data_IF_265956948383
#
_entry.id   IF_265956948383
#
_cell.length_a   1.000
_cell.length_b   1.000
_cell.length_c   1.000
_cell.angle_alpha   90.00
_cell.angle_beta   90.00
_cell.angle_gamma   90.00
#
_symmetry.space_group_name_H-M   'P 1'
#
loop_
_entity.id
_entity.type
_entity.pdbx_description
1 polymer ?
#
# COMPACT_ATOMS: atom_id res chain seq x y z
N UNK A 1 25.64 14.32 1.06
CA UNK A 1 26.46 13.53 2.95
C UNK A 1 24.75 14.47 3.43
N UNK A 2 24.52 13.08 4.06
CA UNK A 2 23.55 13.94 4.73
C UNK A 2 23.24 15.28 5.46
N UNK A 3 22.34 15.90 5.64
CA UNK A 3 22.52 17.17 6.46
C UNK A 3 21.79 17.46 7.75
N UNK A 4 21.85 18.23 8.65
CA UNK A 4 20.93 18.57 9.82
C UNK A 4 19.94 19.10 9.13
N UNK A 5 18.65 18.84 9.35
CA UNK A 5 17.37 19.47 9.61
C UNK A 5 17.28 21.37 9.35
N UNK A 6 18.10 21.78 10.16
CA UNK A 6 18.16 23.33 10.54
C UNK A 6 18.88 24.22 8.84
N UNK A 7 19.91 23.45 8.43
CA UNK A 7 20.26 23.52 6.90
C UNK A 7 19.52 23.26 5.97
N UNK A 8 18.57 21.96 5.90
CA UNK A 8 18.34 21.98 5.15
C UNK A 8 17.12 22.87 5.11
N UNK A 9 15.91 23.23 6.21
CA UNK A 9 15.43 24.37 6.25
C UNK A 9 15.99 25.96 5.45
N UNK A 10 17.17 25.90 6.25
CA UNK A 10 17.33 27.17 5.44
C UNK A 10 17.84 27.24 4.13
N UNK A 11 18.28 26.22 3.30
CA UNK A 11 18.56 26.78 1.95
C UNK A 11 16.92 26.33 1.74
N UNK A 12 15.69 24.94 1.75
CA UNK A 12 14.61 25.79 1.16
C UNK A 12 14.24 27.15 1.41
N UNK A 13 13.87 27.74 2.41
CA UNK A 13 13.29 29.14 2.90
C UNK A 13 14.92 29.80 1.70
N UNK A 14 15.66 29.74 1.19
CA UNK A 14 16.47 30.60 0.47
C UNK A 14 16.33 30.24 -0.90
N UNK A 15 16.23 28.88 -1.34
CA UNK A 15 15.86 28.47 -2.70
C UNK A 15 14.42 28.93 -2.29
N UNK A 16 13.50 28.85 -1.67
CA UNK A 16 11.93 29.34 -2.09
C UNK A 16 11.37 30.95 -1.87
N UNK A 17 12.87 31.78 -1.48
CA UNK A 17 13.01 33.31 -1.75
C UNK A 17 12.83 33.87 -3.04
N UNK A 18 13.21 32.79 -3.59
CA UNK A 18 13.67 33.29 -5.11
C UNK A 18 11.98 33.52 -5.76
N UNK A 19 11.80 34.22 -7.06
CA UNK A 19 11.04 34.20 -7.91
C UNK A 19 10.55 32.93 -8.38
N UNK A 20 11.77 32.07 -8.93
CA UNK A 20 11.86 30.77 -9.82
C UNK A 20 12.45 29.88 -9.56
N UNK A 21 12.24 29.14 -7.95
CA UNK A 21 12.89 28.31 -7.42
C UNK A 21 13.14 26.88 -8.56
N UNK A 22 14.61 26.42 -8.63
CA UNK A 22 15.13 25.59 -9.35
C UNK A 22 14.36 24.15 -9.22
N UNK A 23 14.22 22.98 -9.53
CA UNK A 23 14.39 21.73 -9.32
C UNK A 23 15.13 21.39 -9.06
N UNK A 24 16.24 21.43 -9.55
CA UNK A 24 17.54 20.86 -8.95
C UNK A 24 17.80 21.22 -7.62
N UNK A 25 17.83 22.53 -7.20
CA UNK A 25 18.15 22.62 -6.14
C UNK A 25 17.22 22.21 -4.67
N UNK A 26 15.75 22.13 -5.38
CA UNK A 26 14.58 21.36 -4.28
C UNK A 26 14.90 20.48 -4.29
N UNK A 27 14.88 19.34 -5.15
CA UNK A 27 15.31 18.02 -5.15
C UNK A 27 16.42 17.72 -4.41
N UNK A 28 17.42 18.37 -4.53
CA UNK A 28 18.76 18.04 -3.80
C UNK A 28 18.88 18.13 -2.06
N UNK A 29 17.60 19.30 -1.87
CA UNK A 29 17.61 19.98 -0.66
C UNK A 29 16.76 18.67 -0.10
N UNK A 30 16.07 18.32 -0.57
CA UNK A 30 15.05 17.09 -0.19
C UNK A 30 15.91 15.48 -0.06
N UNK A 31 16.52 15.61 -1.06
CA UNK A 31 17.27 14.07 -0.58
C UNK A 31 18.47 14.17 0.39
N UNK A 32 18.84 15.34 0.57
CA UNK A 32 20.27 15.41 1.65
C UNK A 32 19.14 15.60 3.31
N UNK A 33 17.84 15.89 2.84
CA UNK A 33 17.32 15.99 4.33
C UNK A 33 17.09 15.00 5.35
N UNK A 34 17.81 15.13 6.40
CA UNK A 34 17.52 14.37 7.58
C UNK A 34 16.42 14.68 8.78
N UNK A 35 15.79 13.83 9.00
CA UNK A 35 14.97 14.50 10.21
C UNK A 35 15.18 13.79 11.48
N UNK A 36 16.40 14.71 12.52
CA UNK A 36 17.02 13.86 13.90
C UNK A 36 15.71 13.60 14.66
N UNK A 37 16.71 11.96 15.29
CA UNK A 37 14.80 12.49 16.65
C UNK A 37 15.10 12.77 18.09
N UNK A 38 15.42 14.04 17.77
CA UNK A 38 15.15 14.97 18.68
C UNK A 38 14.51 16.38 17.84
N UNK A 39 14.29 16.05 17.02
CA UNK A 39 13.72 17.45 15.93
C UNK A 39 12.68 17.90 16.77
N UNK A 40 13.30 19.30 16.61
CA UNK A 40 12.23 20.53 17.85
C UNK A 40 10.92 20.80 16.57
N UNK A 41 10.08 20.91 17.87
CA UNK A 41 8.56 21.76 17.35
C UNK A 41 8.75 22.76 16.17
N UNK A 42 9.57 24.00 16.33
CA UNK A 42 9.79 24.66 15.41
C UNK A 42 10.29 24.50 13.96
N UNK A 43 11.31 23.47 14.12
CA UNK A 43 12.08 22.89 12.92
C UNK A 43 10.54 22.53 12.18
N UNK A 44 10.01 21.12 13.06
CA UNK A 44 8.28 20.51 12.00
C UNK A 44 7.95 21.02 11.46
N UNK A 45 7.23 22.77 12.51
CA UNK A 45 6.28 23.22 11.64
C UNK A 45 7.07 23.60 10.75
N UNK A 46 8.18 24.36 10.75
CA UNK A 46 8.99 25.02 9.19
C UNK A 46 8.66 23.79 8.28
N UNK A 47 9.27 22.78 8.30
CA UNK A 47 8.84 21.62 7.90
C UNK A 47 7.48 21.77 6.41
N UNK A 48 6.74 22.00 8.07
CA UNK A 48 5.61 21.38 7.43
C UNK A 48 5.26 22.56 6.03
N UNK A 49 5.46 23.74 7.08
CA UNK A 49 4.92 24.80 5.91
C UNK A 49 5.73 25.11 4.51
N UNK A 50 6.86 24.48 5.06
CA UNK A 50 7.21 24.56 3.53
C UNK A 50 7.02 23.12 2.51
N UNK A 51 6.53 22.29 3.04
CA UNK A 51 6.12 20.99 2.25
C UNK A 51 4.67 21.40 2.04
N UNK A 52 3.61 21.90 2.54
CA UNK A 52 2.62 22.25 2.18
C UNK A 52 2.60 23.34 1.14
N UNK A 53 3.62 24.11 1.00
CA UNK A 53 3.35 25.46 0.44
C UNK A 53 3.85 24.84 -1.05
N UNK A 54 4.89 23.71 -0.97
CA UNK A 54 5.30 23.11 -2.43
C UNK A 54 3.96 21.74 -2.67
N UNK A 55 3.18 21.22 -2.06
CA UNK A 55 2.24 20.57 -2.42
C UNK A 55 0.55 21.57 -3.11
N UNK A 56 0.88 22.61 -2.48
CA UNK A 56 -0.41 24.00 -2.64
C UNK A 56 -0.97 23.56 -1.83
N UNK A 57 -1.25 22.61 -0.43
CA UNK A 57 -2.32 23.20 0.41
C UNK A 57 -1.92 23.93 1.21
N UNK A 58 -1.01 24.88 1.38
CA UNK A 58 -0.95 25.60 2.92
C UNK A 58 -2.01 26.81 3.26
N UNK A 59 -2.98 26.22 2.68
CA UNK A 59 -4.36 27.31 3.50
C UNK A 59 -4.04 28.69 3.34
N UNK A 60 -3.86 29.67 4.10
CA UNK A 60 -3.47 31.03 4.13
C UNK A 60 -2.47 31.27 3.53
N UNK A 61 -1.40 30.29 3.41
CA UNK A 61 -0.01 31.05 2.69
C UNK A 61 0.15 30.33 1.09
N UNK A 62 0.56 31.22 0.30
CA UNK A 62 0.57 31.29 -1.31
C UNK A 62 1.81 29.68 -1.56
N UNK A 63 0.67 29.01 -2.19
CA UNK A 63 1.77 27.92 -2.86
C UNK A 63 3.10 28.22 -3.56
N UNK A 64 3.95 28.01 -3.90
CA UNK A 64 4.71 28.17 -4.60
C UNK A 64 4.83 28.17 -6.07
N UNK A 65 4.89 28.88 -6.47
CA UNK A 65 4.75 28.93 -8.11
C UNK A 65 5.53 28.24 -8.71
N UNK A 66 5.41 27.08 -9.30
CA UNK A 66 6.40 26.06 -10.12
C UNK A 66 5.65 25.88 -11.41
N UNK A 67 5.20 26.97 -12.27
CA UNK A 67 4.21 26.61 -13.23
C UNK A 67 5.40 26.65 -14.70
N UNK A 68 6.81 27.69 -13.97
CA UNK A 68 8.13 27.68 -14.79
C UNK A 68 8.27 26.25 -15.25
N UNK A 69 8.31 24.97 -14.17
CA UNK A 69 9.13 24.39 -14.31
C UNK A 69 8.34 23.05 -15.35
N UNK A 70 8.79 21.84 -16.12
CA UNK A 70 7.93 20.92 -16.71
C UNK A 70 7.31 19.88 -15.98
N UNK A 71 5.98 19.93 -16.09
CA UNK A 71 5.15 19.20 -14.93
C UNK A 71 5.55 17.96 -14.20
N UNK A 72 6.09 17.30 -15.04
CA UNK A 72 7.04 15.91 -14.16
C UNK A 72 7.55 16.60 -13.07
N UNK A 73 8.41 17.44 -13.21
CA UNK A 73 8.98 17.63 -12.21
C UNK A 73 8.37 18.58 -11.27
N UNK A 74 7.37 19.35 -11.46
CA UNK A 74 7.05 20.27 -10.51
C UNK A 74 5.92 18.95 -9.70
N UNK A 75 5.45 17.81 -10.16
CA UNK A 75 4.58 16.65 -9.94
C UNK A 75 5.27 15.90 -8.95
N UNK A 76 6.79 15.57 -9.26
CA UNK A 76 7.53 14.73 -8.44
C UNK A 76 8.28 15.87 -6.87
N UNK A 77 8.07 17.06 -7.04
CA UNK A 77 8.46 18.23 -6.02
C UNK A 77 7.17 17.96 -5.22
N UNK A 78 5.95 17.69 -5.23
CA UNK A 78 4.58 17.66 -5.10
C UNK A 78 4.62 16.64 -4.15
N UNK A 79 4.68 15.32 -5.01
CA UNK A 79 4.84 14.32 -4.25
C UNK A 79 6.14 13.93 -3.32
N UNK A 80 7.02 14.10 -3.20
CA UNK A 80 8.29 14.00 -2.41
C UNK A 80 7.70 15.48 -0.98
N UNK A 81 7.10 16.10 -1.90
CA UNK A 81 6.88 17.25 -0.29
C UNK A 81 5.72 16.57 0.64
N UNK A 82 4.74 15.89 -0.02
CA UNK A 82 3.61 14.76 1.08
C UNK A 82 4.61 13.63 1.39
N UNK A 83 5.42 12.90 0.74
CA UNK A 83 5.98 12.02 1.29
C UNK A 83 6.66 12.28 2.28
N UNK A 84 7.40 13.68 2.68
CA UNK A 84 8.06 14.37 4.12
C UNK A 84 7.40 14.28 4.98
N UNK A 85 6.27 14.62 4.74
CA UNK A 85 5.09 15.28 5.18
C UNK A 85 4.71 14.15 6.05
N UNK A 86 4.42 12.96 5.38
CA UNK A 86 3.24 11.25 5.79
C UNK A 86 4.84 10.67 6.42
N UNK A 87 5.95 10.72 6.31
CA UNK A 87 7.26 10.12 6.54
C UNK A 87 7.52 10.57 8.39
N UNK A 88 6.75 11.89 8.58
CA UNK A 88 7.04 12.40 10.24
C UNK A 88 5.49 12.04 10.61
N UNK A 89 4.75 11.25 10.35
CA UNK A 89 3.80 10.50 10.94
C UNK A 89 3.55 9.20 11.44
N UNK A 90 4.59 9.29 10.83
CA UNK A 90 4.43 7.01 10.85
C UNK A 90 6.29 6.94 10.97
N UNK A 91 6.66 5.96 11.78
CA UNK A 91 7.78 5.29 11.98
C UNK A 91 7.99 4.13 10.71
N UNK A 92 8.16 4.27 9.56
CA UNK A 92 8.48 3.39 8.39
C UNK A 92 9.04 1.93 8.77
N UNK A 93 10.31 1.94 9.45
CA UNK A 93 10.74 1.01 10.29
C UNK A 93 10.47 -0.01 11.05
N UNK A 94 8.83 0.83 12.01
CA UNK A 94 8.71 0.20 12.89
C UNK A 94 8.58 -1.58 12.92
N UNK A 95 8.41 -2.03 11.37
CA UNK A 95 7.93 -3.66 11.20
C UNK A 95 9.40 -3.75 11.23
N UNK A 96 10.42 -3.87 10.67
CA UNK A 96 11.64 -4.03 10.95
C UNK A 96 12.48 -4.32 12.08
N UNK A 97 12.29 -2.76 12.92
CA UNK A 97 12.42 -3.14 14.51
C UNK A 97 12.10 -4.04 15.50
N UNK A 98 10.61 -3.88 14.78
CA UNK A 98 9.96 -4.90 15.65
C UNK A 98 10.38 -6.40 15.20
N UNK A 99 10.47 -6.59 14.06
CA UNK A 99 11.12 -7.94 13.64
C UNK A 99 13.08 -7.91 14.61
N UNK A 100 13.87 -7.22 14.00
CA UNK A 100 15.09 -7.33 14.80
C UNK A 100 15.08 -7.45 16.48
N UNK A 101 13.63 -7.00 16.80
CA UNK A 101 13.71 -7.04 18.52
C UNK A 101 13.11 -8.54 18.78
N UNK A 102 12.24 -8.93 18.30
CA UNK A 102 11.50 -10.21 18.54
C UNK A 102 12.72 -11.58 17.87
N UNK A 103 13.43 -11.25 17.03
CA UNK A 103 14.71 -12.28 16.47
C UNK A 103 15.47 -12.03 17.43
N UNK A 104 16.24 -10.92 18.20
CA UNK A 104 17.09 -10.89 19.31
C UNK A 104 16.51 -11.75 20.49
N UNK A 105 14.98 -11.55 20.69
CA UNK A 105 14.66 -11.89 21.82
C UNK A 105 14.50 -13.64 21.70
N UNK A 106 14.19 -14.28 20.82
CA UNK A 106 14.07 -15.75 20.33
C UNK A 106 15.84 -16.10 20.20
N UNK A 107 17.14 -15.36 20.21
CA UNK A 107 18.17 -16.12 20.54
C UNK A 107 18.85 -15.88 21.99
N UNK A 108 17.89 -14.69 22.92
CA UNK A 108 17.88 -14.97 23.79
C UNK A 108 17.22 -15.89 24.94
N UNK A 109 16.39 -16.33 24.65
CA UNK A 109 15.23 -17.44 24.72
C UNK A 109 16.25 -18.99 24.40
N UNK A 110 16.80 -19.33 23.28
CA UNK A 110 17.00 -20.24 22.96
C UNK A 110 18.91 -20.31 23.83
N UNK A 111 19.41 -19.06 24.46
CA UNK A 111 20.97 -19.15 24.80
C UNK A 111 21.80 -19.27 23.64
N UNK A 112 21.53 -18.63 22.38
CA UNK A 112 22.23 -18.50 21.81
C UNK A 112 21.99 -17.21 21.56
N UNK A 113 23.97 -16.59 20.97
CA UNK A 113 24.52 -15.28 20.80
C UNK A 113 23.92 -14.63 19.49
N UNK A 114 23.41 -13.28 19.95
CA UNK A 114 22.84 -12.54 18.73
C UNK A 114 23.83 -12.31 18.11
N UNK A 115 23.67 -12.46 16.76
CA UNK A 115 24.19 -11.70 15.49
C UNK A 115 24.93 -10.53 15.17
N UNK A 116 25.95 -10.01 15.42
CA UNK A 116 26.03 -8.40 15.43
C UNK A 116 25.57 -7.76 14.37
N UNK A 117 25.37 -8.23 13.17
CA UNK A 117 23.95 -7.61 12.12
C UNK A 117 22.66 -7.98 12.46
N UNK A 118 22.28 -8.02 13.43
CA UNK A 118 20.80 -7.96 13.91
C UNK A 118 20.67 -7.08 14.79
N UNK A 119 20.71 -5.60 14.17
CA UNK A 119 20.75 -4.58 15.17
C UNK A 119 19.69 -3.18 13.98
N UNK A 120 19.45 -2.30 15.12
CA UNK A 120 18.88 -1.40 14.11
C UNK A 120 19.76 0.34 14.01
N UNK A 121 21.09 0.25 13.79
CA UNK A 121 21.71 0.74 13.57
C UNK A 121 21.93 1.73 11.83
N UNK A 122 21.48 0.28 11.40
CA UNK A 122 21.35 1.59 9.79
C UNK A 122 20.08 1.89 9.51
N UNK A 123 19.07 1.76 10.43
CA UNK A 123 17.57 2.16 10.14
C UNK A 123 17.53 4.30 10.40
N UNK A 124 16.76 4.16 9.74
CA UNK A 124 16.54 6.34 9.77
C UNK A 124 15.97 6.31 11.32
N UNK A 125 16.42 7.38 12.48
CA UNK A 125 15.92 7.44 13.79
C UNK A 125 14.25 7.27 13.86
N UNK A 126 14.10 6.77 15.25
CA UNK A 126 12.33 7.43 15.48
C UNK A 126 12.61 8.52 15.91
N UNK A 127 11.61 9.13 15.65
CA UNK A 127 11.10 10.88 15.71
C UNK A 127 10.60 11.07 17.62
N UNK A 128 11.36 11.76 18.10
CA UNK A 128 10.29 12.17 19.40
C UNK A 128 9.47 13.61 18.99
N UNK A 129 8.22 12.87 19.03
CA UNK A 129 7.79 14.35 18.37
C UNK A 129 7.24 15.38 19.00
N UNK A 130 7.91 16.73 19.17
CA UNK A 130 7.54 17.86 19.85
C UNK A 130 6.40 18.08 20.08
N UNK A 131 5.03 17.91 19.50
CA UNK A 131 3.84 18.00 19.66
C UNK A 131 3.07 17.80 20.71
N UNK A 132 1.98 18.66 21.00
CA UNK A 132 1.46 18.09 22.06
C UNK A 132 0.01 18.05 21.03
N UNK A 133 -1.26 17.09 21.43
CA UNK A 133 -2.34 17.35 20.74
C UNK A 133 -2.83 18.21 20.00
N UNK A 134 -3.42 19.32 20.38
CA UNK A 134 -3.48 20.46 20.15
C UNK A 134 -2.44 20.88 18.64
N UNK A 135 -1.20 20.99 19.56
CA UNK A 135 -0.12 21.38 18.06
C UNK A 135 0.07 20.32 16.88
N UNK A 136 -0.05 19.13 17.27
CA UNK A 136 -0.06 18.13 15.75
C UNK A 136 -1.66 18.25 15.09
N UNK A 137 -2.69 18.46 16.02
CA UNK A 137 -4.00 18.84 15.43
C UNK A 137 -4.29 20.11 14.27
N UNK A 138 -3.31 21.28 14.70
CA UNK A 138 -3.02 22.48 13.91
C UNK A 138 -1.98 22.05 13.01
N UNK A 139 -1.10 21.60 12.85
CA UNK A 139 0.19 21.46 12.04
C UNK A 139 -0.48 20.16 10.86
N UNK A 140 -0.89 18.62 11.43
CA UNK A 140 -1.25 18.68 9.86
C UNK A 140 -3.27 18.73 9.38
N UNK A 141 -3.72 19.47 9.93
CA UNK A 141 -5.05 20.40 9.53
C UNK A 141 -5.09 20.27 8.04
N UNK A 142 -4.02 20.94 7.24
CA UNK A 142 -4.06 21.46 5.57
C UNK A 142 -3.79 20.07 5.14
N UNK A 143 -3.40 18.83 5.60
CA UNK A 143 -3.27 17.64 5.16
C UNK A 143 -4.52 16.91 5.07
N UNK A 144 -5.30 16.96 6.05
CA UNK A 144 -6.32 15.95 6.31
C UNK A 144 -7.37 17.32 5.66
N UNK A 145 -7.38 18.43 5.92
CA UNK A 145 -7.88 18.90 4.51
C UNK A 145 -8.49 18.65 3.32
N UNK A 146 -6.74 18.58 2.50
CA UNK A 146 -6.98 18.33 1.67
C UNK A 146 -7.31 16.92 1.09
N UNK A 147 -6.93 15.40 1.53
CA UNK A 147 -7.38 14.59 1.89
C UNK A 147 -9.17 14.48 1.78
N UNK A 148 -9.84 15.68 2.70
CA UNK A 148 -11.59 15.47 3.00
C UNK A 148 -11.82 16.09 1.58
N UNK A 149 -11.09 17.52 0.84
CA UNK A 149 -11.87 17.51 -0.49
C UNK A 149 -11.52 16.35 -1.26
N UNK A 150 -10.58 15.68 -1.33
CA UNK A 150 -10.24 14.08 -2.41
C UNK A 150 -11.06 13.37 -2.43
N UNK A 151 -11.78 13.30 -1.28
CA UNK A 151 -13.28 12.08 -0.51
C UNK A 151 -14.59 11.96 -1.90
N UNK A 152 -14.47 13.14 -2.62
CA UNK A 152 -15.28 14.03 -3.23
C UNK A 152 -15.67 13.24 -4.93
N UNK A 153 -14.47 12.76 -4.76
CA UNK A 153 -13.78 12.02 -6.40
C UNK A 153 -13.02 10.74 -5.89
N UNK A 154 -13.03 10.59 -4.87
CA UNK A 154 -11.95 9.38 -4.55
C UNK A 154 -12.29 8.71 -3.07
N UNK A 155 -13.68 8.28 -2.64
CA UNK A 155 -14.13 7.82 -1.68
C UNK A 155 -12.86 7.22 -0.95
N UNK A 156 -12.31 6.73 -1.32
CA UNK A 156 -11.00 5.60 -0.50
C UNK A 156 -9.99 5.91 -0.24
N UNK A 157 -9.94 7.62 -0.85
CA UNK A 157 -8.49 7.98 -0.87
C UNK A 157 -7.31 8.15 0.34
N UNK A 158 -8.58 8.19 1.71
CA UNK A 158 -7.91 8.31 2.83
C UNK A 158 -7.51 6.94 3.61
N UNK A 159 -8.25 5.69 3.27
CA UNK A 159 -7.65 4.41 3.66
C UNK A 159 -6.15 4.40 3.74
N UNK A 160 -5.19 5.03 3.18
CA UNK A 160 -3.63 4.71 3.41
C UNK A 160 -3.53 5.47 4.63
N UNK A 161 -3.74 6.83 4.65
CA UNK A 161 -2.99 7.78 5.62
C UNK A 161 -3.96 6.94 7.01
N UNK A 162 -5.14 6.69 7.16
CA UNK A 162 -5.83 6.07 8.28
C UNK A 162 -5.12 5.05 8.92
N UNK A 163 -4.61 3.94 7.87
CA UNK A 163 -4.03 2.84 8.03
C UNK A 163 -2.25 3.21 8.57
N UNK A 164 -2.05 3.31 7.51
CA UNK A 164 -0.33 3.49 8.07
C UNK A 164 -0.62 4.38 9.51
N UNK A 165 -1.00 5.12 9.44
CA UNK A 165 -0.64 6.19 11.36
C UNK A 165 -1.73 4.98 11.98
N UNK A 166 -2.84 4.33 11.76
CA UNK A 166 -3.21 3.32 12.80
C UNK A 166 -1.95 2.21 13.52
N UNK A 167 -1.14 1.82 12.39
CA UNK A 167 -0.23 0.89 12.39
C UNK A 167 0.74 1.04 12.98
N UNK A 168 1.13 2.21 12.08
CA UNK A 168 2.72 2.43 12.20
C UNK A 168 2.80 4.13 13.01
N UNK A 169 1.96 4.93 13.41
CA UNK A 169 1.96 6.16 13.52
C UNK A 169 2.80 6.60 15.07
N UNK A 170 2.92 8.10 15.25
CA UNK A 170 3.54 8.31 16.25
C UNK A 170 2.08 8.58 17.56
N UNK A 171 2.49 8.30 18.65
CA UNK A 171 1.11 8.31 19.44
C UNK A 171 0.11 9.49 19.23
N UNK A 172 0.64 11.02 18.99
CA UNK A 172 0.09 12.13 19.11
C UNK A 172 -0.67 12.26 17.44
N UNK A 173 -0.42 11.13 16.48
CA UNK A 173 -0.90 11.59 15.14
C UNK A 173 -1.51 10.24 15.31
N UNK A 174 -1.58 9.42 15.87
CA UNK A 174 -2.94 8.04 15.92
C UNK A 174 -3.98 8.26 16.40
N UNK A 175 -4.02 9.70 17.75
CA UNK A 175 -5.02 9.99 18.09
C UNK A 175 -5.58 11.24 17.25
N UNK A 176 -4.83 11.68 16.31
CA UNK A 176 -5.34 13.35 15.80
C UNK A 176 -6.24 12.27 14.64
N UNK A 177 -5.65 11.17 13.91
CA UNK A 177 -5.82 10.80 12.48
C UNK A 177 -7.28 9.78 12.72
N UNK A 178 -7.46 9.39 14.14
CA UNK A 178 -8.76 8.35 14.67
C UNK A 178 -9.74 9.75 14.46
N UNK A 179 -9.28 11.06 15.55
CA UNK A 179 -10.77 11.27 15.34
C UNK A 179 -10.91 12.53 14.25
N UNK A 180 -10.00 12.21 13.07
CA UNK A 180 -10.25 12.79 12.00
C UNK A 180 -11.27 11.79 11.62
N UNK A 181 -10.82 10.60 11.33
CA UNK A 181 -11.38 9.29 10.64
C UNK A 181 -13.04 9.43 11.35
N UNK A 182 -13.36 9.38 12.41
CA UNK A 182 -14.36 9.49 13.18
C UNK A 182 -15.55 10.38 12.88
N UNK A 183 -14.81 11.29 12.83
CA UNK A 183 -15.41 13.03 12.44
C UNK A 183 -15.88 12.96 10.98
N UNK A 184 -15.05 12.01 10.24
CA UNK A 184 -15.66 12.00 8.20
C UNK A 184 -16.98 10.78 8.35
N UNK A 185 -16.89 9.45 9.23
CA UNK A 185 -17.60 8.43 9.43
C UNK A 185 -19.03 9.25 10.17
N UNK A 186 -19.22 10.41 11.30
CA UNK A 186 -19.77 11.02 11.36
C UNK A 186 -21.10 11.59 10.43
N UNK A 187 -19.67 12.52 9.53
CA UNK A 187 -20.78 13.62 8.20
C UNK A 187 -20.93 12.90 7.53
N UNK A 188 -20.88 11.54 7.22
CA UNK A 188 -20.90 10.66 5.98
C UNK A 188 -20.04 11.16 5.03
N UNK A 189 -18.59 10.92 5.15
CA UNK A 189 -17.78 11.85 3.68
C UNK A 189 -16.75 10.22 4.14
N UNK A 190 -16.74 9.97 2.43
CA UNK A 190 -15.71 9.07 2.12
C UNK A 190 -16.53 7.93 2.56
N UNK A 191 -15.74 6.22 2.83
CA UNK A 191 -16.76 5.11 2.91
C UNK A 191 -17.16 4.83 4.20
N UNK A 192 -18.43 4.79 4.27
CA UNK A 192 -19.15 4.70 6.11
C UNK A 192 -17.88 3.63 6.75
N UNK A 193 -17.72 4.02 8.32
CA UNK A 193 -17.45 3.09 9.18
C UNK A 193 -15.83 3.03 9.18
N UNK A 194 -15.35 3.93 8.48
CA UNK A 194 -13.48 3.88 7.90
C UNK A 194 -12.78 3.45 9.55
N UNK A 195 -13.65 4.37 10.41
CA UNK A 195 -13.07 4.68 11.67
C UNK A 195 -12.88 2.84 12.34
N UNK A 196 -13.61 2.70 12.42
CA UNK A 196 -13.65 1.14 12.88
C UNK A 196 -13.38 0.31 11.95
N UNK A 197 -13.08 0.01 10.61
CA UNK A 197 -12.57 -0.61 9.89
C UNK A 197 -11.35 -0.84 9.37
N UNK A 198 -10.46 0.68 10.01
CA UNK A 198 -8.95 0.40 10.47
C UNK A 198 -8.47 -0.36 11.71
N UNK A 199 -9.67 0.21 12.91
CA UNK A 199 -9.30 -0.78 14.20
C UNK A 199 -9.09 -1.87 14.19
N UNK A 200 -10.66 -2.49 12.98
CA UNK A 200 -10.80 -3.85 12.95
C UNK A 200 -9.76 -5.23 11.82
N UNK A 201 -9.22 -4.10 10.96
CA UNK A 201 -8.32 -4.71 9.90
C UNK A 201 -6.84 -4.90 10.74
N UNK A 202 -6.36 -3.52 12.11
CA UNK A 202 -5.35 -4.03 12.30
C UNK A 202 -5.31 -5.23 13.39
N UNK A 203 -6.42 -5.61 13.89
CA UNK A 203 -6.92 -6.20 14.91
C UNK A 203 -6.49 -8.61 14.00
N UNK A 204 -7.17 -7.98 12.41
CA UNK A 204 -7.10 -9.17 11.66
C UNK A 204 -5.73 -9.59 11.04
N UNK A 205 -4.68 -8.37 10.85
CA UNK A 205 -3.43 -8.12 10.17
C UNK A 205 -2.78 -8.87 11.66
N UNK A 206 -2.52 -8.44 12.92
CA UNK A 206 -2.17 -9.08 14.09
C UNK A 206 -2.32 -10.76 14.10
N UNK A 207 -4.01 -11.21 14.13
CA UNK A 207 -4.22 -12.43 13.86
C UNK A 207 -3.50 -13.12 12.51
N UNK A 208 -3.94 -12.54 11.64
CA UNK A 208 -2.43 -13.41 10.13
C UNK A 208 -1.35 -13.10 10.37
N UNK A 209 -0.67 -12.91 11.08
CA UNK A 209 1.41 -12.29 11.14
C UNK A 209 1.36 -13.82 12.75
N UNK A 210 0.47 -13.92 13.36
CA UNK A 210 0.27 -14.80 13.81
C UNK A 210 -0.88 -15.80 14.41
N UNK A 211 -1.09 -16.58 13.41
CA UNK A 211 -1.89 -17.20 12.92
C UNK A 211 -2.96 -18.60 14.24
N UNK A 212 -3.34 -18.60 15.41
CA UNK A 212 -3.92 -19.26 16.25
C UNK A 212 -4.36 -20.36 15.73
N UNK A 213 -4.07 -22.02 15.89
CA UNK A 213 -5.18 -23.02 15.05
C UNK A 213 -6.24 -22.69 15.86
N UNK A 214 -7.17 -23.27 14.67
CA UNK A 214 -8.55 -22.84 14.69
C UNK A 214 -9.21 -24.24 13.78
N UNK A 215 -10.45 -24.57 14.48
CA UNK A 215 -11.06 -25.61 13.72
C UNK A 215 -11.71 -25.04 12.38
N UNK A 216 -12.48 -25.56 11.59
CA UNK A 216 -13.23 -25.26 10.25
C UNK A 216 -14.49 -24.80 11.02
N UNK A 217 -15.28 -25.36 11.74
CA UNK A 217 -16.35 -24.72 12.40
C UNK A 217 -15.94 -23.58 12.76
N UNK A 218 -14.78 -23.18 13.93
CA UNK A 218 -14.56 -21.93 14.49
C UNK A 218 -14.22 -20.88 12.94
N UNK A 219 -13.81 -21.23 12.02
CA UNK A 219 -13.19 -20.52 11.25
C UNK A 219 -14.37 -20.17 10.49
N UNK A 220 -15.47 -20.91 10.02
CA UNK A 220 -16.67 -20.76 9.05
C UNK A 220 -17.49 -19.57 10.30
N UNK A 221 -17.59 -20.04 11.42
CA UNK A 221 -18.32 -18.90 12.75
C UNK A 221 -17.59 -17.47 12.50
N UNK A 222 -16.39 -17.56 12.71
CA UNK A 222 -15.51 -16.40 13.19
C UNK A 222 -15.38 -15.29 11.82
N UNK A 223 -14.63 -16.21 10.82
CA UNK A 223 -13.84 -15.38 9.96
C UNK A 223 -15.04 -15.65 8.68
N UNK A 224 -15.38 -16.52 8.33
CA UNK A 224 -16.77 -16.19 7.11
C UNK A 224 -17.66 -14.86 7.15
N UNK A 225 -18.28 -14.72 8.23
CA UNK A 225 -19.46 -13.28 8.24
C UNK A 225 -18.46 -12.33 8.04
N UNK A 226 -16.68 -11.78 8.08
CA UNK A 226 -15.92 -10.99 8.07
C UNK A 226 -15.92 -10.94 6.54
N UNK A 227 -15.76 -11.84 5.66
CA UNK A 227 -15.67 -12.15 4.27
C UNK A 227 -17.16 -11.09 3.60
N UNK A 228 -18.13 -11.63 4.48
CA UNK A 228 -19.19 -10.58 4.04
C UNK A 228 -19.03 -9.19 3.99
N UNK A 229 -18.22 -8.79 4.92
CA UNK A 229 -18.53 -7.32 5.32
C UNK A 229 -18.42 -6.18 4.42
N UNK A 230 -19.04 -5.30 4.03
CA UNK A 230 -19.15 -4.22 3.18
C UNK A 230 -18.28 -3.48 3.43
N UNK A 231 -17.21 -2.93 4.24
CA UNK A 231 -16.33 -2.23 4.24
C UNK A 231 -15.32 -3.27 3.71
N UNK A 232 -14.57 -2.60 2.38
CA UNK A 232 -13.41 -3.44 1.93
C UNK A 232 -12.10 -3.90 2.79
N UNK A 233 -11.71 -2.99 3.72
CA UNK A 233 -10.71 -3.31 4.55
C UNK A 233 -10.60 -4.26 5.39
N UNK A 234 -12.22 -4.83 5.73
CA UNK A 234 -12.60 -5.75 6.81
C UNK A 234 -12.29 -6.70 6.14
N UNK A 235 -13.35 -7.52 4.94
CA UNK A 235 -13.18 -7.91 4.19
C UNK A 235 -11.84 -8.70 3.20
N UNK A 236 -10.92 -7.87 3.54
CA UNK A 236 -9.41 -7.99 2.73
C UNK A 236 -8.76 -8.33 4.07
N UNK A 237 -8.91 -8.06 4.94
CA UNK A 237 -8.24 -8.52 6.20
C UNK A 237 -8.60 -9.85 6.54
N UNK A 238 -10.11 -10.05 6.91
CA UNK A 238 -10.42 -11.13 6.69
C UNK A 238 -9.73 -12.45 5.73
N UNK A 239 -9.43 -12.22 5.07
CA UNK A 239 -9.41 -12.74 3.46
C UNK A 239 -7.42 -13.44 3.80
N UNK A 240 -6.54 -12.11 4.09
CA UNK A 240 -5.40 -12.33 5.00
C UNK A 240 -5.66 -13.21 5.77
N UNK A 241 -6.36 -12.97 7.12
CA UNK A 241 -6.17 -14.08 8.14
C UNK A 241 -6.63 -15.77 7.63
N UNK A 242 -7.37 -15.73 7.08
CA UNK A 242 -8.03 -16.96 6.24
C UNK A 242 -6.91 -17.84 5.51
N UNK A 243 -6.50 -17.16 5.01
CA UNK A 243 -5.16 -17.31 3.86
C UNK A 243 -4.16 -18.10 4.75
N UNK A 244 -3.81 -17.11 6.03
CA UNK A 244 -2.90 -17.41 7.06
C UNK A 244 -2.74 -18.67 7.63
N UNK A 245 -4.38 -18.77 7.73
CA UNK A 245 -4.89 -20.37 8.87
C UNK A 245 -4.53 -21.35 7.57
N UNK A 246 -5.34 -21.28 6.51
CA UNK A 246 -4.87 -22.35 5.60
C UNK A 246 -3.27 -22.92 5.31
N UNK A 247 -2.76 -21.99 5.11
CA UNK A 247 -1.07 -22.04 5.20
C UNK A 247 -0.56 -22.76 6.70
N UNK A 248 -0.94 -22.41 7.74
CA UNK A 248 -0.70 -23.02 9.16
C UNK A 248 -1.89 -24.71 9.30
N UNK A 249 -2.51 -25.13 8.15
CA UNK A 249 -2.80 -26.79 7.88
C UNK A 249 -4.61 -26.08 8.55
N UNK A 250 -4.92 -25.04 8.83
CA UNK A 250 -6.83 -25.55 8.48
C UNK A 250 -7.70 -25.95 7.92
N UNK A 251 -6.85 -26.51 6.79
CA UNK A 251 -7.69 -27.21 5.69
C UNK A 251 -7.20 -28.70 5.99
N UNK A 252 -6.67 -29.16 6.85
CA UNK A 252 -6.55 -30.47 7.43
C UNK A 252 -7.65 -30.93 8.41
N UNK A 253 -8.47 -30.14 8.73
CA UNK A 253 -9.34 -30.29 9.38
C UNK A 253 -10.63 -31.42 8.77
N UNK A 254 -11.02 -32.63 8.76
CA UNK A 254 -12.11 -33.18 8.23
C UNK A 254 -13.25 -32.34 8.12
N UNK A 255 -13.75 -31.59 8.33
CA UNK A 255 -14.43 -30.38 8.03
C UNK A 255 -14.62 -29.90 7.29
N UNK A 256 -13.36 -29.33 7.07
CA UNK A 256 -12.55 -28.09 5.65
C UNK A 256 -13.18 -29.01 4.58
N UNK A 257 -13.44 -28.20 3.21
CA UNK A 257 -13.29 -28.19 1.88
C UNK A 257 -12.12 -28.10 1.89
N UNK A 258 -11.63 -28.62 0.88
CA UNK A 258 -11.06 -28.51 -0.23
C UNK A 258 -10.20 -27.27 -0.89
N UNK A 259 -8.74 -27.06 -0.66
CA UNK A 259 -7.97 -26.19 -1.03
C UNK A 259 -8.95 -25.31 -2.93
N UNK A 260 -9.13 -26.01 -3.35
CA UNK A 260 -9.77 -25.78 -4.56
C UNK A 260 -11.01 -25.90 -4.08
N UNK A 261 -12.13 -25.85 -3.78
CA UNK A 261 -13.37 -26.29 -3.51
C UNK A 261 -13.42 -24.74 -2.62
N UNK A 262 -12.36 -24.03 -1.84
CA UNK A 262 -12.44 -22.79 -0.74
C UNK A 262 -12.18 -21.57 -2.03
N UNK A 263 -11.20 -21.87 -3.03
CA UNK A 263 -10.43 -20.91 -4.01
C UNK A 263 -11.55 -20.79 -4.90
N UNK A 264 -12.70 -21.69 -5.38
CA UNK A 264 -13.63 -22.04 -6.31
C UNK A 264 -15.03 -20.88 -5.47
N UNK A 265 -15.35 -20.96 -4.05
CA UNK A 265 -15.71 -19.80 -3.54
C UNK A 265 -15.82 -18.50 -3.74
N UNK A 266 -14.55 -18.65 -3.05
CA UNK A 266 -13.52 -17.04 -3.48
C UNK A 266 -13.92 -16.15 -4.54
N UNK A 267 -13.93 -17.22 -5.59
CA UNK A 267 -14.26 -16.62 -7.00
C UNK A 267 -15.61 -16.17 -7.53
N UNK A 268 -16.32 -16.84 -7.21
CA UNK A 268 -17.96 -16.15 -6.84
C UNK A 268 -18.06 -15.62 -6.28
N UNK A 269 -17.55 -14.62 -5.17
CA UNK A 269 -17.79 -13.58 -3.89
C UNK A 269 -18.45 -12.81 -4.20
N UNK A 270 -19.72 -12.28 -3.99
CA UNK A 270 -20.34 -11.17 -4.71
C UNK A 270 -20.06 -9.61 -4.11
N UNK A 271 -19.22 -9.28 -3.47
CA UNK A 271 -18.65 -7.76 -2.84
C UNK A 271 -17.00 -8.48 -2.26
N UNK A 272 -16.50 -6.91 -2.99
CA UNK A 272 -15.10 -7.01 -2.94
C UNK A 272 -14.12 -8.17 -3.39
N UNK A 273 -14.64 -8.71 -4.07
CA UNK A 273 -14.02 -10.32 -4.83
C UNK A 273 -12.71 -10.42 -4.97
N UNK A 274 -12.18 -8.79 -5.59
CA UNK A 274 -10.59 -8.54 -6.14
C UNK A 274 -9.82 -8.63 -4.86
N UNK A 275 -10.24 -7.83 -3.73
CA UNK A 275 -9.92 -7.68 -2.45
C UNK A 275 -9.75 -8.90 -1.41
N UNK A 276 -10.84 -9.69 -1.49
CA UNK A 276 -10.72 -11.22 -0.83
C UNK A 276 -9.79 -12.18 -1.54
N UNK A 277 -9.73 -11.98 -2.96
CA UNK A 277 -8.55 -13.21 -3.47
C UNK A 277 -7.44 -12.78 -3.23
N UNK A 278 -7.18 -11.25 -3.39
CA UNK A 278 -5.56 -10.49 -2.86
C UNK A 278 -5.32 -10.64 -1.90
N UNK A 279 -6.09 -10.24 -0.59
CA UNK A 279 -6.27 -11.21 0.62
C UNK A 279 -6.00 -12.30 0.83
N UNK A 280 -6.39 -13.05 0.37
CA UNK A 280 -6.47 -14.59 0.62
C UNK A 280 -4.90 -15.23 -0.02
N UNK A 281 -4.43 -14.94 -1.28
CA UNK A 281 -3.05 -14.95 -1.90
C UNK A 281 -2.04 -14.52 -0.93
N UNK A 282 -2.43 -13.17 -0.38
CA UNK A 282 -1.22 -12.32 0.51
C UNK A 282 -1.17 -13.11 1.94
N UNK A 283 -2.28 -13.46 2.50
CA UNK A 283 -2.13 -14.63 3.78
C UNK A 283 -1.56 -15.75 3.37
N UNK A 284 -1.94 -16.85 2.57
CA UNK A 284 -1.36 -18.03 1.98
C UNK A 284 -0.10 -17.74 1.63
N UNK A 285 0.70 -17.06 0.89
CA UNK A 285 1.88 -16.88 0.56
C UNK A 285 2.67 -16.19 1.96
N UNK A 286 3.45 -17.60 2.58
CA UNK A 286 4.03 -17.07 3.69
C UNK A 286 5.41 -16.76 2.85
N UNK A 287 6.15 -17.05 1.83
CA UNK A 287 7.33 -16.63 1.48
C UNK A 287 7.40 -15.47 0.45
N UNK A 288 6.23 -15.17 0.17
CA UNK A 288 6.38 -13.77 -0.76
C UNK A 288 6.55 -13.99 -2.09
N UNK A 289 6.12 -15.08 -2.75
CA UNK A 289 5.79 -15.82 -3.94
C UNK A 289 4.55 -15.43 -4.60
N UNK A 290 3.47 -15.11 -4.10
CA UNK A 290 2.40 -14.71 -4.77
C UNK A 290 1.37 -15.77 -5.26
N UNK A 291 0.97 -16.12 -6.43
CA UNK A 291 0.43 -16.91 -6.99
C UNK A 291 0.98 -17.91 -7.67
N UNK A 292 2.35 -18.08 -7.57
CA UNK A 292 3.15 -19.11 -7.19
C UNK A 292 2.90 -20.21 -6.81
N UNK A 293 2.87 -19.94 -5.35
CA UNK A 293 2.25 -20.58 -4.19
C UNK A 293 1.33 -21.47 -4.23
N UNK A 294 0.19 -21.35 -5.09
CA UNK A 294 -1.16 -21.93 -5.46
C UNK A 294 -1.16 -22.72 -6.91
N UNK A 295 0.05 -22.19 -7.74
CA UNK A 295 0.39 -22.34 -9.32
C UNK A 295 1.23 -24.29 -8.37
N UNK A 296 1.95 -24.42 -7.33
CA UNK A 296 2.96 -25.35 -7.25
C UNK A 296 2.37 -26.05 -6.12
N UNK A 297 0.87 -25.84 -6.00
CA UNK A 297 0.13 -26.70 -4.59
C UNK A 297 -0.10 -27.69 -5.35
N UNK A 298 0.52 -28.91 -4.51
CA UNK A 298 0.37 -30.34 -5.01
C UNK A 298 -1.29 -30.87 -4.85
N UNK A 299 -1.70 -30.42 -3.99
CA UNK A 299 -3.66 -30.78 -3.84
C UNK A 299 -4.45 -29.67 -4.88
N UNK A 300 -3.59 -28.61 -4.97
CA UNK A 300 -4.52 -28.11 -6.65
C UNK A 300 -4.29 -28.73 -7.56
N UNK A 301 -2.90 -29.29 -8.02
CA UNK A 301 -2.08 -29.94 -9.22
C UNK A 301 -3.15 -30.86 -9.37
N UNK A 302 -3.38 -31.97 -8.12
CA UNK A 302 -3.94 -33.24 -8.04
C UNK A 302 -5.92 -32.95 -8.23
N UNK A 303 -6.34 -31.96 -7.82
CA UNK A 303 -7.73 -31.59 -8.31
C UNK A 303 -8.15 -30.62 -9.37
N UNK A 304 -6.89 -31.04 -10.27
CA UNK A 304 -7.04 -29.93 -12.15
C UNK A 304 -7.21 -28.94 -11.64
N UNK A 305 -7.08 -28.11 -10.70
CA UNK A 305 -7.46 -26.87 -10.74
C UNK A 305 -6.86 -25.52 -11.82
N UNK A 306 -7.51 -25.09 -12.17
CA UNK A 306 -6.92 -23.78 -13.37
C UNK A 306 -7.07 -22.69 -12.81
N UNK A 307 -5.84 -22.41 -11.82
CA UNK A 307 -5.41 -20.55 -11.56
C UNK A 307 -5.51 -19.81 -12.89
N UNK A 308 -5.61 -19.99 -13.86
CA UNK A 308 -5.50 -19.27 -14.84
C UNK A 308 -7.20 -18.95 -14.97
N UNK A 309 -8.14 -19.66 -15.03
CA UNK A 309 -9.63 -19.32 -14.92
C UNK A 309 -10.08 -18.29 -13.71
N UNK A 310 -9.29 -19.01 -12.42
CA UNK A 310 -9.73 -18.43 -11.10
C UNK A 310 -9.22 -17.09 -11.31
N UNK A 311 -8.34 -16.85 -11.50
CA UNK A 311 -7.67 -15.88 -11.67
C UNK A 311 -9.00 -14.43 -12.17
N UNK A 312 -8.69 -15.23 -13.64
CA UNK A 312 -9.87 -13.90 -14.30
C UNK A 312 -11.29 -14.07 -13.64
N UNK A 313 -12.13 -15.03 -13.05
CA UNK A 313 -13.65 -15.14 -12.50
C UNK A 313 -13.17 -14.53 -11.66
N UNK A 314 -12.04 -13.84 -10.54
CA UNK A 314 -11.54 -12.99 -9.49
C UNK A 314 -11.81 -11.84 -9.81
N UNK A 315 -10.93 -11.33 -11.04
CA UNK A 315 -11.07 -10.17 -11.63
C UNK A 315 -12.39 -9.72 -12.40
N UNK A 316 -13.36 -10.62 -12.45
CA UNK A 316 -14.29 -10.25 -13.05
C UNK A 316 -15.38 -9.33 -12.98
N UNK A 317 -15.56 -9.23 -11.19
CA UNK A 317 -16.54 -8.61 -10.71
C UNK A 317 -16.55 -6.76 -11.04
N UNK A 318 -15.34 -6.16 -10.27
CA UNK A 318 -15.19 -4.76 -10.57
C UNK A 318 -14.03 -4.76 -11.24
N UNK A 319 -13.98 -3.51 -12.17
CA UNK A 319 -12.95 -2.84 -12.84
C UNK A 319 -11.75 -1.89 -11.97
N UNK A 320 -12.79 -1.12 -11.27
CA UNK A 320 -11.80 -0.45 -10.65
C UNK A 320 -11.74 -0.43 -8.94
N UNK A 321 -11.61 -1.58 -8.30
CA UNK A 321 -11.36 -1.62 -6.77
C UNK A 321 -10.52 -1.01 -5.89
N UNK A 322 -11.44 -0.17 -4.69
CA UNK A 322 -10.40 0.95 -4.60
C UNK A 322 -8.90 0.03 -3.73
N UNK A 323 -7.64 1.10 -3.73
CA UNK A 323 -6.38 0.87 -3.21
C UNK A 323 -6.82 0.57 -1.78
N UNK A 324 -6.44 -0.39 -0.82
CA UNK A 324 -6.41 -1.26 0.36
C UNK A 324 -4.71 -1.08 0.51
N UNK A 325 -4.93 -0.49 1.67
CA UNK A 325 -3.32 -0.41 2.29
C UNK A 325 -3.00 -1.44 3.38
N UNK A 326 -3.91 -2.13 3.50
CA UNK A 326 -3.94 -3.73 4.29
C UNK A 326 -3.22 -4.69 3.77
N UNK A 327 -3.60 -4.81 2.53
CA UNK A 327 -3.93 -6.27 1.48
C UNK A 327 -2.84 -5.85 0.36
N UNK A 328 -2.80 -6.54 -0.35
CA UNK A 328 -1.96 -6.64 -1.31
C UNK A 328 -3.37 -6.90 -2.24
N UNK A 329 -3.50 -5.75 -3.63
CA UNK A 329 -4.54 -6.24 -4.37
C UNK A 329 -4.47 -7.28 -5.37
N UNK A 330 -5.11 -8.09 -5.85
CA UNK A 330 -4.93 -9.10 -6.80
C UNK A 330 -4.20 -9.02 -7.85
N UNK A 331 -4.87 -7.85 -8.17
CA UNK A 331 -4.05 -7.33 -9.81
C UNK A 331 -2.20 -7.39 -9.73
N UNK A 332 -2.20 -7.00 -8.67
CA UNK A 332 -0.48 -7.19 -8.24
C UNK A 332 0.37 -8.44 -8.27
N UNK A 333 -0.49 -9.78 -8.23
CA UNK A 333 0.12 -11.10 -7.63
C UNK A 333 -0.27 -11.17 -9.31
N UNK A 334 -1.05 -10.58 -10.26
CA UNK A 334 -1.52 -11.35 -11.05
C UNK A 334 -0.15 -10.21 -12.41
N UNK A 335 0.27 -9.35 -12.20
CA UNK A 335 1.14 -8.80 -13.05
C UNK A 335 2.55 -9.10 -13.39
N UNK A 336 2.69 -9.10 -12.04
CA UNK A 336 4.18 -10.20 -11.35
C UNK A 336 3.98 -11.44 -11.86
N UNK A 337 3.24 -12.43 -11.84
CA UNK A 337 3.30 -13.59 -11.99
C UNK A 337 3.02 -13.95 -14.10
N UNK A 338 2.03 -12.96 -14.62
CA UNK A 338 2.00 -13.45 -15.42
C UNK A 338 2.79 -12.02 -16.76
N UNK A 339 3.65 -12.01 -16.06
CA UNK A 339 4.66 -10.92 -16.95
C UNK A 339 5.34 -11.41 -18.41
N UNK A 340 5.75 -12.51 -18.09
CA UNK A 340 6.43 -13.57 -19.19
C UNK A 340 5.44 -14.52 -20.04
N UNK A 341 4.15 -14.12 -19.77
CA UNK A 341 3.09 -15.21 -20.27
C UNK A 341 2.07 -13.95 -21.43
N UNK A 342 2.60 -14.16 -22.94
CA UNK A 342 1.80 -13.03 -23.53
C UNK A 342 0.28 -13.93 -24.03
N UNK A 343 -0.26 -15.38 -23.48
CA UNK A 343 -1.42 -15.93 -24.11
C UNK A 343 -2.29 -15.52 -23.08
N UNK A 344 -1.73 -15.68 -21.66
CA UNK A 344 -2.47 -15.01 -20.35
C UNK A 344 -2.89 -13.73 -20.39
N UNK A 345 -1.75 -12.97 -21.04
CA UNK A 345 -2.25 -11.44 -20.89
C UNK A 345 -3.08 -10.86 -22.33
N UNK A 346 -2.76 -11.41 -23.39
CA UNK A 346 -4.08 -11.74 -24.76
C UNK A 346 -5.86 -11.54 -23.68
N UNK A 347 -5.51 -12.55 -22.84
CA UNK A 347 -6.92 -12.76 -22.09
C UNK A 347 -7.79 -11.86 -21.56
N UNK A 348 -6.33 -10.91 -20.74
CA UNK A 348 -6.51 -9.88 -19.98
C UNK A 348 -7.32 -9.54 -20.95
N UNK A 349 -6.75 -8.91 -21.75
CA UNK A 349 -7.01 -7.49 -22.81
C UNK A 349 -8.66 -8.38 -23.33
N UNK A 350 -8.93 -9.13 -23.42
CA UNK A 350 -10.62 -10.35 -24.08
C UNK A 350 -11.17 -9.87 -23.01
N UNK A 351 -10.89 -10.01 -21.55
CA UNK A 351 -11.94 -9.80 -20.42
C UNK A 351 -11.87 -8.16 -20.25
N UNK A 352 -11.69 -7.03 -20.95
CA UNK A 352 -11.61 -5.95 -20.41
C UNK A 352 -10.62 -5.33 -19.21
N UNK A 353 -9.95 -6.38 -19.32
CA UNK A 353 -8.56 -6.00 -18.48
C UNK A 353 -7.80 -5.13 -18.54
N UNK A 354 -7.43 -3.94 -19.63
CA UNK A 354 -6.74 -3.82 -20.06
C UNK A 354 -5.47 -3.31 -19.71
N UNK A 355 -5.71 -2.09 -18.39
CA UNK A 355 -4.76 -1.87 -17.10
C UNK A 355 -4.23 -2.92 -16.46
N UNK A 356 -4.33 -3.53 -16.13
CA UNK A 356 -3.30 -4.86 -15.38
C UNK A 356 -2.93 -5.36 -16.95
N UNK A 357 -3.66 -5.80 -18.02
CA UNK A 357 -2.64 -6.74 -19.18
C UNK A 357 -1.51 -5.61 -19.69
N UNK A 358 -1.65 -4.21 -19.81
CA UNK A 358 -0.61 -3.20 -20.17
C UNK A 358 0.32 -3.67 -18.60
N UNK A 359 0.11 -3.73 -17.21
CA UNK A 359 1.44 -3.56 -16.32
C UNK A 359 2.00 -5.14 -16.80
N UNK A 360 1.48 -5.94 -17.14
CA UNK A 360 1.80 -7.14 -17.17
C UNK A 360 2.92 -7.73 -18.20
N UNK A 361 2.56 -6.37 -19.37
CA UNK A 361 3.09 -6.51 -21.04
C UNK A 361 4.81 -5.86 -20.78
N UNK A 362 4.73 -4.56 -19.89
CA UNK A 362 5.51 -3.99 -19.75
C UNK A 362 6.26 -4.27 -17.78
N UNK A 363 5.88 -5.28 -17.47
CA UNK A 363 6.92 -5.55 -16.22
C UNK A 363 8.16 -5.65 -15.94
N UNK A 364 8.79 -6.13 -17.30
CA UNK A 364 10.10 -7.25 -17.64
C UNK A 364 10.76 -5.62 -18.22
N UNK A 365 11.81 -5.29 -18.09
CA UNK A 365 12.97 -4.40 -19.21
C UNK A 365 13.21 -4.98 -19.65
N UNK A 366 12.73 -5.78 -20.86
CA UNK A 366 13.02 -6.53 -21.41
C UNK A 366 12.12 -7.11 -22.58
N UNK A 367 12.99 -7.92 -23.58
CA UNK A 367 12.41 -8.54 -24.49
C UNK A 367 11.27 -9.61 -24.44
N UNK A 368 10.14 -10.77 -24.47
CA UNK A 368 9.34 -11.63 -23.87
C UNK A 368 8.76 -11.87 -25.23
N UNK A 369 8.88 -13.13 -25.12
CA UNK A 369 8.83 -14.18 -27.07
C UNK A 369 7.54 -14.03 -27.21
N UNK A 370 6.63 -13.46 -27.84
CA UNK A 370 5.59 -13.77 -28.01
C UNK A 370 4.42 -12.33 -27.59
N UNK A 371 5.12 -11.14 -27.23
CA UNK A 371 4.25 -10.15 -26.58
C UNK A 371 4.13 -9.17 -27.54
N UNK A 372 5.03 -9.20 -28.50
CA UNK A 372 4.85 -7.61 -29.48
C UNK A 372 3.54 -7.55 -30.42
N UNK A 373 2.82 -9.00 -30.39
CA UNK A 373 1.08 -8.65 -30.83
C UNK A 373 0.26 -8.31 -29.66
N UNK A 374 0.63 -8.61 -28.40
CA UNK A 374 0.31 -7.64 -27.23
C UNK A 374 0.04 -6.86 -27.05
N UNK A 375 1.41 -6.05 -27.42
CA UNK A 375 1.39 -4.60 -26.96
C UNK A 375 0.67 -3.64 -28.00
N UNK A 376 1.18 -4.29 -29.61
CA UNK A 376 0.48 -4.04 -30.98
C UNK A 376 -1.34 -3.42 -30.53
N UNK A 377 -1.82 -4.98 -29.87
CA UNK A 377 -3.14 -4.64 -29.59
C UNK A 377 -3.24 -3.48 -28.55
N UNK A 378 -2.56 -3.33 -27.23
CA UNK A 378 -2.65 -2.37 -26.21
C UNK A 378 -2.46 -1.05 -26.79
N UNK A 379 -1.23 -0.67 -27.67
CA UNK A 379 -1.38 0.57 -28.96
C UNK A 379 -2.61 1.14 -29.22
N UNK A 380 -4.01 0.15 -29.81
CA UNK A 380 -4.92 1.16 -29.66
C UNK A 380 -5.89 1.03 -28.60
N UNK A 381 -5.59 1.03 -27.82
CA UNK A 381 -6.47 1.19 -26.76
C UNK A 381 -6.89 2.30 -26.33
N UNK A 382 -8.08 3.06 -26.16
CA UNK A 382 -8.59 4.39 -25.90
C UNK A 382 -7.88 5.11 -24.98
N UNK A 383 -7.42 3.99 -24.33
CA UNK A 383 -7.02 5.17 -23.05
C UNK A 383 -5.02 5.13 -23.30
N UNK A 384 -5.08 6.55 -23.49
CA UNK A 384 -3.65 7.31 -23.89
C UNK A 384 -2.55 6.84 -22.73
N UNK A 385 -2.62 6.57 -21.46
CA UNK A 385 -1.51 5.99 -20.78
C UNK A 385 -1.44 4.76 -21.03
N UNK A 386 -2.38 4.09 -20.95
CA UNK A 386 -2.19 2.14 -21.39
C UNK A 386 -1.20 2.46 -22.76
N UNK A 387 -1.91 2.97 -23.81
CA UNK A 387 -1.59 2.63 -25.25
C UNK A 387 0.50 3.46 -25.12
N UNK A 388 0.27 4.68 -24.68
CA UNK A 388 1.67 5.37 -24.13
C UNK A 388 2.64 4.29 -23.86
N UNK A 389 2.38 3.17 -22.41
CA UNK A 389 2.66 2.37 -21.78
C UNK A 389 3.22 1.33 -22.77
N UNK A 390 2.58 0.86 -23.61
CA UNK A 390 2.51 -0.28 -24.18
C UNK A 390 3.73 0.43 -25.80
N UNK A 391 3.55 1.31 -26.23
CA UNK A 391 4.17 2.06 -26.82
C UNK A 391 5.78 2.35 -26.65
N UNK A 392 6.03 2.74 -25.66
CA UNK A 392 7.50 2.91 -25.24
C UNK A 392 7.95 1.39 -24.86
N UNK A 393 7.80 0.65 -24.54
CA UNK A 393 8.03 -1.28 -24.43
C UNK A 393 8.24 -1.69 -26.01
N UNK A 394 7.32 -1.58 -26.76
CA UNK A 394 7.62 -1.90 -27.86
C UNK A 394 8.67 -1.11 -28.69
N UNK A 395 9.13 0.22 -28.81
CA UNK A 395 10.18 0.68 -29.46
C UNK A 395 11.55 0.27 -28.82
N UNK A 396 11.44 0.19 -27.49
CA UNK A 396 12.75 -0.13 -26.45
C UNK A 396 13.02 -1.43 -26.93
N UNK A 397 12.25 -2.25 -27.56
CA UNK A 397 12.97 -3.51 -27.32
C UNK A 397 12.17 -5.00 -28.29
N UNK A 398 11.40 -3.72 -29.27
CA UNK A 398 11.04 -4.93 -30.33
C UNK A 398 11.02 -4.41 -31.80
#
# INVERSE_FOLDING_TARGET
>A
MPRPIAESLARFETALAEPRPTYDELIETFCELVVPSDVTADELTRLYSICYRLFGIAGDRPAIDLSHLPDWQAGHLSFVALDVIERTLVDREASTRKWIADSRAGFIERGQPIPEELNDDGLPPRLEIPFDLPAATEGIAPLLRHYEKALVDAPACHFKLCWEVARDGYPVFREVVAQWSKGLDARGLGIPGTAAAVATARVLAERADDPEPMSWTECYRDVFPLLENRHPMIAAGAAVWLGALCNEGLLADPEAPSLASLLGRLAVWKQNRVEIAGGFVRGFDADLDGLSVLKSDESLEAEGFDLDAWVLACLAADKDPPYLPNTQALWFYVHEHYASNPAFVARLIDADRAWIAMMCATEIDGRVTGMRPVLERLIRDPDPDIAGHARRQLERFY
#
